data_IF_282685001644
#
_entry.id   IF_282685001644
#
_cell.length_a   1.000
_cell.length_b   1.000
_cell.length_c   1.000
_cell.angle_alpha   90.00
_cell.angle_beta   90.00
_cell.angle_gamma   90.00
#
_symmetry.space_group_name_H-M   'P 1'
#
loop_
_entity.id
_entity.type
_entity.pdbx_description
1 polymer ?
#
# COMPACT_ATOMS: atom_id res chain seq x y z
N UNK A 1 7.59 -18.98 -8.85
CA UNK A 1 5.96 -18.82 -8.20
C UNK A 1 6.40 -17.65 -7.12
N UNK A 2 5.05 -16.86 -7.23
CA UNK A 2 5.43 -15.63 -6.07
C UNK A 2 5.07 -16.48 -4.95
N UNK A 3 5.81 -15.85 -3.94
CA UNK A 3 5.78 -15.98 -2.29
C UNK A 3 4.66 -15.19 -1.79
N UNK A 4 3.98 -15.14 -0.65
CA UNK A 4 2.99 -15.07 0.54
C UNK A 4 3.60 -13.26 0.28
N UNK A 5 5.16 -13.24 1.02
CA UNK A 5 5.03 -11.67 1.03
C UNK A 5 4.94 -10.75 -0.22
N UNK A 6 5.72 -11.43 -1.67
CA UNK A 6 5.47 -10.99 -2.44
C UNK A 6 4.23 -10.66 -3.07
N UNK A 7 3.04 -12.04 -2.87
CA UNK A 7 1.77 -11.44 -3.05
C UNK A 7 0.57 -10.16 -2.42
N UNK A 8 1.37 -10.43 -0.71
CA UNK A 8 0.70 -9.22 -0.09
C UNK A 8 1.73 -7.71 -0.47
N UNK A 9 2.70 -7.76 -1.30
CA UNK A 9 2.90 -6.39 -1.73
C UNK A 9 2.35 -6.27 -2.80
N UNK A 10 2.17 -6.90 -3.41
CA UNK A 10 1.34 -6.73 -4.43
C UNK A 10 0.03 -6.36 -4.65
N UNK A 11 -0.81 -6.78 -3.49
CA UNK A 11 -1.95 -6.48 -3.62
C UNK A 11 -1.79 -4.88 -2.28
N UNK A 12 -1.08 -5.12 -1.31
CA UNK A 12 -0.89 -3.20 -0.89
C UNK A 12 -1.00 -2.05 -1.88
N UNK A 13 -0.16 -2.82 -2.62
CA UNK A 13 0.35 -1.88 -4.38
C UNK A 13 -0.97 -1.48 -4.82
N UNK A 14 -1.51 -2.58 -4.98
CA UNK A 14 -2.63 -2.01 -5.56
C UNK A 14 -3.95 -1.39 -4.93
N UNK A 15 -4.25 -1.71 -3.87
CA UNK A 15 -4.89 -1.15 -2.86
C UNK A 15 -4.28 1.05 -2.72
N UNK A 16 -3.06 1.15 -2.59
CA UNK A 16 -2.53 2.76 -2.74
C UNK A 16 -2.88 2.71 -4.30
N UNK A 17 -2.99 2.01 -5.12
CA UNK A 17 -3.56 2.68 -6.80
C UNK A 17 -5.35 3.29 -6.76
N UNK A 18 -5.85 2.30 -6.11
CA UNK A 18 -7.36 2.36 -6.21
C UNK A 18 -7.19 3.67 -5.06
N UNK A 19 -6.68 4.02 -3.65
CA UNK A 19 -6.84 5.03 -3.32
C UNK A 19 -6.74 6.25 -3.39
N UNK A 20 -5.37 6.32 -4.58
CA UNK A 20 -5.24 7.40 -5.08
C UNK A 20 -6.49 7.82 -6.61
N UNK A 21 -7.08 7.08 -6.94
CA UNK A 21 -7.91 6.85 -8.11
C UNK A 21 -9.48 7.45 -7.37
N UNK A 22 -9.65 7.05 -6.01
CA UNK A 22 -10.51 7.47 -5.48
C UNK A 22 -10.25 9.05 -4.89
N UNK A 23 -9.39 9.49 -4.77
CA UNK A 23 -8.61 10.98 -4.09
C UNK A 23 -8.80 11.79 -5.89
N UNK A 24 -8.31 11.40 -6.26
CA UNK A 24 -8.50 12.13 -8.00
C UNK A 24 -9.79 12.22 -8.48
N UNK A 25 -10.95 11.75 -8.44
CA UNK A 25 -11.98 11.61 -8.30
C UNK A 25 -12.84 11.70 -7.39
N UNK A 26 -12.25 12.43 -6.03
CA UNK A 26 -13.33 12.64 -5.04
C UNK A 26 -12.05 14.08 -4.00
N UNK A 27 -12.62 15.61 -4.74
CA UNK A 27 -11.31 16.52 -4.24
C UNK A 27 -11.35 16.78 -2.58
N UNK A 28 -12.37 16.53 -2.03
CA UNK A 28 -12.76 16.63 -0.18
C UNK A 28 -11.99 15.35 0.40
N UNK A 29 -11.25 14.32 -0.48
CA UNK A 29 -11.01 13.46 0.28
C UNK A 29 -9.26 12.56 -0.75
N UNK A 30 -8.97 13.84 -1.56
CA UNK A 30 -7.85 13.63 -1.86
C UNK A 30 -6.59 13.73 -0.70
N UNK A 31 -6.81 14.27 -0.23
CA UNK A 31 -5.46 14.29 0.67
C UNK A 31 -5.23 13.43 1.67
N UNK A 32 -6.34 12.94 2.09
CA UNK A 32 -6.62 11.65 2.77
C UNK A 32 -5.98 10.42 1.97
N UNK A 33 -6.79 10.33 1.30
CA UNK A 33 -6.81 9.01 -0.05
C UNK A 33 -5.01 8.70 -0.29
N UNK A 34 -4.46 9.99 -0.65
CA UNK A 34 -3.24 10.25 -1.15
C UNK A 34 -2.13 9.65 0.32
N UNK A 35 -2.25 10.09 1.33
CA UNK A 35 -1.77 9.60 2.58
C UNK A 35 -1.96 7.92 2.85
N UNK A 36 -3.10 7.75 2.90
CA UNK A 36 -3.29 6.41 2.72
C UNK A 36 -2.30 5.67 1.88
N UNK A 37 -2.27 5.89 0.43
CA UNK A 37 -1.94 5.25 -0.54
C UNK A 37 -0.46 5.31 -0.19
N UNK A 38 0.22 6.14 0.34
CA UNK A 38 1.64 6.63 0.44
C UNK A 38 2.07 5.45 1.70
N UNK A 39 1.05 5.31 2.85
CA UNK A 39 1.74 4.09 3.17
C UNK A 39 1.50 2.65 3.20
N UNK A 40 0.34 2.30 1.94
CA UNK A 40 -0.01 1.53 1.77
C UNK A 40 1.46 0.68 1.24
N UNK A 41 2.11 1.51 0.09
CA UNK A 41 2.82 1.58 -0.75
C UNK A 41 4.45 1.35 0.20
N UNK A 42 4.75 2.11 1.52
CA UNK A 42 6.00 1.88 2.42
C UNK A 42 5.97 0.57 2.79
N UNK A 43 4.31 -0.20 3.35
CA UNK A 43 4.10 -1.27 4.21
C UNK A 43 4.78 -2.37 2.58
N UNK A 44 4.44 -2.51 1.81
CA UNK A 44 4.69 -3.03 0.63
C UNK A 44 6.29 -2.81 0.73
N UNK A 45 6.57 -1.91 0.24
CA UNK A 45 8.13 -2.44 0.73
C UNK A 45 9.17 -2.93 1.65
N UNK A 46 8.36 -2.46 3.15
CA UNK A 46 8.68 -3.08 3.82
C UNK A 46 8.76 -4.67 3.73
N UNK A 47 7.48 -4.82 3.54
CA UNK A 47 7.15 -6.29 3.11
C UNK A 47 7.94 -6.98 2.26
N UNK A 48 8.49 -6.90 1.11
CA UNK A 48 9.03 -7.09 0.38
C UNK A 48 10.89 -7.55 0.15
N UNK A 49 11.51 -6.02 1.25
CA UNK A 49 12.24 -5.73 1.85
C UNK A 49 12.99 -7.15 3.17
N UNK A 50 12.03 -7.21 3.91
CA UNK A 50 11.48 -7.96 4.78
C UNK A 50 10.56 -8.45 5.12
N UNK A 51 10.47 -9.87 4.44
CA UNK A 51 9.45 -10.51 4.34
C UNK A 51 9.31 -11.21 5.78
N UNK A 52 9.64 -11.77 6.36
CA UNK A 52 10.11 -12.42 7.92
C UNK A 52 9.81 -11.37 8.72
N UNK A 53 9.61 -10.10 8.78
CA UNK A 53 10.08 -9.22 9.28
C UNK A 53 8.65 -8.70 10.63
N UNK A 54 8.88 -8.27 11.29
CA UNK A 54 7.18 -7.83 12.29
C UNK A 54 7.14 -6.31 12.04
N UNK A 55 5.68 -6.21 12.36
CA UNK A 55 5.76 -4.51 12.44
C UNK A 55 5.53 -4.57 13.91
N UNK A 56 5.79 -3.92 14.51
CA UNK A 56 6.09 -3.52 15.84
C UNK A 56 4.76 -2.21 16.25
N UNK A 57 4.29 -2.21 17.28
CA UNK A 57 2.95 -1.53 17.38
C UNK A 57 3.65 -0.33 18.33
#
# INVERSE_FOLDING_TARGET
MATHAELAARLLRDAARFFRTLGDQNEPLREQMMENADVFEQVAGLVEKDPSGEIED
#
